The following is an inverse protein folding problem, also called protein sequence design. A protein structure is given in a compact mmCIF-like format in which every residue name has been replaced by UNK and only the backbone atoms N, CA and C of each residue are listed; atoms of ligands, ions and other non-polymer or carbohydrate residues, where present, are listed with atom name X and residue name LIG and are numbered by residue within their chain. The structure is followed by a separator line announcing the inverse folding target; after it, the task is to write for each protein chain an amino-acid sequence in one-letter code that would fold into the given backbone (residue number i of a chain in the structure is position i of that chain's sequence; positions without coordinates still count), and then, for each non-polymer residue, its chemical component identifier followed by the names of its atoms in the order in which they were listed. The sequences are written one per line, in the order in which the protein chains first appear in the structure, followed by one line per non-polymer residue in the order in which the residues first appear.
data_IF_359578001794
#
_entry.id   IF_359578001794
#
_cell.length_a   1.000
_cell.length_b   1.000
_cell.length_c   1.000
_cell.angle_alpha   90.00
_cell.angle_beta   90.00
_cell.angle_gamma   90.00
#
_symmetry.space_group_name_H-M   'P 1'
#
loop_
_entity.id
_entity.type
_entity.pdbx_description
1 polymer ?
#
# COMPACT_ATOMS: atom_id res chain seq x y z
N UNK A 1 -8.30 -2.64 5.28
CA UNK A 1 -7.60 -1.35 5.61
C UNK A 1 -8.00 -0.91 7.77
N UNK A 2 -9.19 -0.60 7.23
CA UNK A 2 -10.04 -0.12 8.63
C UNK A 2 -9.81 -1.12 9.83
N UNK A 3 -10.65 -2.45 9.81
CA UNK A 3 -10.44 -3.65 10.89
C UNK A 3 -9.08 -3.94 10.98
N UNK A 4 -7.91 -3.43 10.26
CA UNK A 4 -6.56 -4.36 11.03
C UNK A 4 -6.41 -2.75 11.76
N UNK A 5 -6.65 -1.62 11.36
CA UNK A 5 -6.27 -0.49 11.93
C UNK A 5 -7.00 -0.59 13.25
N UNK A 6 -8.42 -0.97 13.77
CA UNK A 6 -9.03 -0.54 15.19
C UNK A 6 -9.04 -1.80 15.72
N UNK A 7 -9.12 -3.28 15.06
CA UNK A 7 -9.07 -4.10 16.13
C UNK A 7 -7.90 -5.15 16.46
N UNK A 8 -6.25 -4.81 16.19
CA UNK A 8 -5.47 -5.35 16.12
C UNK A 8 -5.68 -6.68 15.23
N UNK A 9 -6.40 -6.94 14.71
CA UNK A 9 -6.91 -8.34 13.98
C UNK A 9 -5.45 -8.31 13.08
N UNK A 10 -5.47 -9.48 12.87
CA UNK A 10 -4.24 -9.91 11.71
C UNK A 10 -4.62 -9.65 10.02
N UNK A 11 -3.85 -9.34 9.51
CA UNK A 11 -4.59 -9.00 8.17
C UNK A 11 -4.94 -9.97 7.38
N UNK A 12 -4.26 -11.02 7.50
CA UNK A 12 -4.53 -12.35 6.77
C UNK A 12 -5.69 -12.95 7.28
N UNK A 13 -6.45 -12.93 8.54
CA UNK A 13 -7.77 -13.23 8.98
C UNK A 13 -8.43 -12.70 8.44
N UNK A 14 -9.13 -10.96 8.57
CA UNK A 14 -9.37 -10.14 7.72
C UNK A 14 -9.61 -10.40 6.50
N UNK A 15 -8.72 -10.96 5.85
CA UNK A 15 -8.99 -11.09 4.40
C UNK A 15 -9.65 -12.41 4.03
N UNK A 16 -9.20 -13.25 4.79
CA UNK A 16 -9.43 -14.83 4.80
C UNK A 16 -11.31 -15.13 4.95
N UNK A 17 -11.43 -13.80 5.87
CA UNK A 17 -13.05 -13.59 6.24
C UNK A 17 -13.84 -13.11 5.13
N UNK A 18 -13.31 -12.34 4.18
CA UNK A 18 -13.79 -11.35 3.05
C UNK A 18 -13.74 -12.30 2.25
N UNK A 19 -12.47 -12.92 1.61
CA UNK A 19 -12.77 -14.09 0.28
C UNK A 19 -14.15 -15.26 0.95
N UNK A 20 -13.77 -15.55 2.05
CA UNK A 20 -15.22 -16.16 2.34
C UNK A 20 -16.12 -16.10 2.14
N UNK A 21 -16.90 -14.64 2.79
CA UNK A 21 -18.14 -13.95 2.49
C UNK A 21 -18.46 -13.69 1.16
N UNK A 22 -17.48 -13.35 0.51
CA UNK A 22 -17.60 -12.58 -1.23
C UNK A 22 -17.13 -13.58 -2.44
N UNK A 23 -16.38 -14.74 -1.82
CA UNK A 23 -15.80 -16.17 -2.69
C UNK A 23 -15.65 -15.40 -4.30
N UNK A 24 -14.16 -14.89 -4.23
CA UNK A 24 -13.88 -14.03 -5.34
C UNK A 24 -12.78 -14.86 -6.66
N UNK A 25 -13.26 -14.90 -7.87
CA UNK A 25 -11.87 -15.32 -8.68
C UNK A 25 -10.90 -15.37 -8.38
N UNK A 26 -10.26 -16.41 -8.43
CA UNK A 26 -8.49 -16.56 -7.84
C UNK A 26 -7.87 -15.33 -8.28
N UNK A 27 -7.94 -14.66 -9.81
CA UNK A 27 -6.99 -13.54 -9.69
C UNK A 27 -7.40 -12.45 -9.19
N UNK A 28 -8.66 -11.92 -8.73
CA UNK A 28 -9.44 -11.34 -7.58
C UNK A 28 -9.01 -11.39 -6.44
N UNK A 29 -8.42 -12.44 -5.89
CA UNK A 29 -8.05 -12.78 -4.20
C UNK A 29 -6.69 -12.42 -4.49
N UNK A 30 -6.16 -12.95 -5.51
CA UNK A 30 -4.27 -12.34 -5.68
C UNK A 30 -3.98 -11.25 -5.67
N UNK A 31 -5.04 -10.31 -6.38
CA UNK A 31 -5.21 -8.82 -6.63
C UNK A 31 -5.26 -7.82 -5.28
N UNK A 32 -6.23 -8.67 -4.40
CA UNK A 32 -6.83 -7.86 -3.48
C UNK A 32 -6.10 -8.49 -2.53
N UNK A 33 -5.04 -9.06 -2.53
CA UNK A 33 -3.96 -9.66 -1.72
C UNK A 33 -2.67 -8.91 -1.73
N UNK A 34 -2.33 -8.30 -2.62
CA UNK A 34 -1.08 -7.56 -3.00
C UNK A 34 -1.68 -6.48 -2.64
N UNK A 35 -2.55 -5.86 -3.12
CA UNK A 35 -3.17 -4.52 -2.88
C UNK A 35 -2.87 -4.32 -1.07
N UNK A 36 -3.85 -5.13 -0.76
CA UNK A 36 -3.80 -5.36 0.70
C UNK A 36 -2.16 -5.08 2.01
N UNK A 37 -1.61 -5.76 1.44
CA UNK A 37 0.00 -6.10 1.93
C UNK A 37 0.31 -4.83 1.40
N UNK A 38 0.39 -4.63 0.52
CA UNK A 38 1.46 -3.33 -0.30
C UNK A 38 0.56 -1.94 0.60
N UNK A 39 -0.21 -1.86 0.36
CA UNK A 39 -1.11 -0.48 1.14
C UNK A 39 -0.82 -0.52 2.71
N UNK A 40 -1.08 -2.00 3.43
CA UNK A 40 -0.33 -1.93 5.11
C UNK A 40 1.38 -1.88 4.72
N UNK A 41 1.91 -2.29 3.60
CA UNK A 41 3.25 -2.18 4.22
C UNK A 41 4.10 -0.71 4.07
N UNK A 42 3.49 0.13 2.82
CA UNK A 42 3.82 1.56 2.82
C UNK A 42 2.92 2.62 3.44
N UNK A 43 1.93 2.01 4.47
CA UNK A 43 1.16 2.99 4.76
C UNK A 43 1.45 4.84 5.21
N UNK A 44 2.57 4.78 6.10
CA UNK A 44 3.38 5.64 6.29
C UNK A 44 3.75 6.62 5.26
N UNK A 45 4.15 6.23 4.29
CA UNK A 45 4.58 6.83 2.57
C UNK A 45 3.56 7.34 2.14
N UNK A 46 1.99 6.62 2.30
CA UNK A 46 1.22 6.97 1.45
C UNK A 46 0.33 7.84 2.25
N UNK A 47 0.15 7.27 3.47
CA UNK A 47 -0.35 8.89 4.32
C UNK A 47 0.23 10.28 4.19
N UNK A 48 1.54 10.67 4.28
CA UNK A 48 2.41 11.51 3.79
C UNK A 48 1.93 11.92 2.46
N UNK A 49 1.61 11.26 1.31
CA UNK A 49 1.72 12.36 0.22
C UNK A 49 0.25 12.30 -0.29
N UNK A 50 -0.83 11.35 0.87
CA UNK A 50 -1.74 11.95 0.82
C UNK A 50 -2.18 13.49 1.69
N UNK A 51 -1.65 14.07 2.74
CA UNK A 51 -1.82 14.79 2.92
C UNK A 51 -1.13 15.92 2.41
N UNK A 52 0.27 15.35 1.64
CA UNK A 52 0.64 16.79 0.81
C UNK A 52 -0.20 16.93 -0.49
N UNK A 53 -0.47 16.01 -1.05
CA UNK A 53 -1.51 16.12 -2.38
C UNK A 53 -2.92 16.67 -2.30
N UNK A 54 -3.90 16.25 -1.03
CA UNK A 54 -4.70 16.82 -0.61
C UNK A 54 -4.85 17.86 0.29
N UNK A 55 -3.63 18.56 0.87
CA UNK A 55 -3.74 19.72 1.19
C UNK A 55 -4.49 19.46 2.94
N UNK A 56 -4.49 18.42 3.01
CA UNK A 56 -5.35 18.04 4.40
C UNK A 56 -5.23 17.52 5.58
N UNK A 57 -5.21 17.57 6.58
CA UNK A 57 -4.82 16.46 7.50
C UNK A 57 -6.05 15.37 7.52
N UNK A 58 -4.95 13.52 7.57
CA UNK A 58 -5.64 12.68 7.37
C UNK A 58 -6.61 12.41 8.41
N UNK A 59 -6.07 13.22 9.85
CA UNK A 59 -6.82 13.32 10.91
C UNK A 59 -8.97 13.65 10.27
N UNK A 60 -8.52 14.39 9.23
CA UNK A 60 -10.32 15.03 8.65
C UNK A 60 -10.83 14.20 7.34
N UNK A 61 -10.17 13.40 7.05
CA UNK A 61 -10.66 12.22 6.27
C UNK A 61 -11.32 11.32 6.81
N UNK A 62 -12.68 10.89 6.21
CA UNK A 62 -13.23 9.75 6.84
C UNK A 62 -12.17 8.24 6.68
N UNK A 63 -12.13 7.73 7.59
CA UNK A 63 -11.63 6.33 7.20
C UNK A 63 -11.55 5.35 6.19
N UNK A 64 -12.79 5.36 5.48
CA UNK A 64 -13.06 4.63 4.47
C UNK A 64 -12.43 5.52 3.21
N UNK A 65 -12.45 6.68 3.21
CA UNK A 65 -12.01 7.73 2.37
C UNK A 65 -10.59 7.23 2.15
N UNK A 66 -10.01 7.50 3.43
CA UNK A 66 -8.19 7.30 3.64
C UNK A 66 -7.64 6.19 3.14
N UNK A 67 -8.55 4.79 3.46
CA UNK A 67 -8.11 4.08 3.02
C UNK A 67 -8.28 3.46 1.79
N UNK A 68 -9.73 4.32 0.96
CA UNK A 68 -9.35 4.25 -0.72
C UNK A 68 -8.37 4.81 -1.50
N UNK A 69 -8.27 6.34 -0.94
CA UNK A 69 -7.14 7.02 -1.54
C UNK A 69 -5.48 6.36 -1.30
N UNK A 70 -5.59 5.72 -0.17
CA UNK A 70 -4.60 4.65 0.11
C UNK A 70 -4.12 3.31 -0.88
N UNK A 71 -5.23 2.79 -1.27
CA UNK A 71 -5.17 2.08 -2.69
C UNK A 71 -5.23 2.70 -3.88
N UNK A 72 -5.70 3.88 -4.05
CA UNK A 72 -5.25 4.18 -5.34
C UNK A 72 -4.32 5.40 -5.26
N UNK A 73 -3.76 5.76 -4.03
CA UNK A 73 -1.98 6.79 -4.26
C UNK A 73 -0.95 5.00 -4.86
N UNK A 74 -1.24 4.28 -4.47
CA UNK A 74 -0.73 3.01 -4.62
C UNK A 74 -0.15 2.54 -5.99
N UNK A 75 -1.75 2.16 -6.31
CA UNK A 75 -2.16 2.06 -7.76
C UNK A 75 -1.40 2.93 -8.50
N UNK A 76 -1.69 4.30 -8.30
CA UNK A 76 -0.99 5.01 -9.74
C UNK A 76 0.67 5.12 -9.26
N UNK A 77 1.49 4.63 -8.37
CA UNK A 77 2.78 5.41 -8.14
C UNK A 77 3.36 4.36 -8.29
N UNK A 78 2.93 2.55 -7.80
CA UNK A 78 3.28 1.76 -7.54
C UNK A 78 3.36 0.71 -8.26
N UNK A 79 2.07 0.19 -9.17
CA UNK A 79 1.04 -0.42 -9.65
C UNK A 79 1.17 -0.30 -11.64
N UNK A 80 2.82 -1.15 -11.71
CA UNK A 80 2.96 -0.54 -13.51
C UNK A 80 1.57 -1.05 -14.35
N UNK A 81 0.99 -2.31 -13.52
CA UNK A 81 -0.11 -2.62 -14.03
C UNK A 81 -1.28 -2.04 -14.68
N UNK A 82 -1.92 -0.92 -14.25
CA UNK A 82 -3.00 -0.22 -13.76
C UNK A 82 -2.73 1.20 -14.46
N UNK A 83 -3.62 1.15 -15.63
CA UNK A 83 -3.61 2.64 -15.79
C UNK A 83 -3.80 4.00 -15.17
N UNK A 84 -4.00 5.23 -15.01
CA UNK A 84 -3.51 6.03 -13.87
C UNK A 84 -5.25 5.86 -14.05
N UNK A 85 -6.02 6.20 -15.05
CA UNK A 85 -7.36 6.52 -15.63
C UNK A 85 -8.33 5.28 -14.65
N UNK A 86 -7.83 4.20 -14.92
CA UNK A 86 -8.73 2.96 -14.49
C UNK A 86 -8.19 2.53 -12.67
N UNK A 87 -7.00 3.16 -12.36
CA UNK A 87 -7.57 3.73 -10.46
C UNK A 87 -8.13 4.50 -10.02
N UNK A 88 -8.39 5.51 -10.70
CA UNK A 88 -9.41 6.88 -10.56
C UNK A 88 -10.68 6.30 -10.35
N UNK A 89 -11.14 6.14 -11.55
CA UNK A 89 -12.38 5.64 -12.17
C UNK A 89 -12.94 4.38 -11.16
N UNK A 90 -11.88 3.27 -10.74
CA UNK A 90 -12.32 2.37 -9.44
C UNK A 90 -12.37 2.93 -8.41
N UNK A 91 -11.54 3.92 -7.76
CA UNK A 91 -11.46 4.46 -6.42
C UNK A 91 -12.61 5.59 -6.08
N UNK A 92 -12.95 5.75 -7.34
CA UNK A 92 -14.19 6.92 -7.65
C UNK A 92 -15.02 6.20 -7.84
N UNK A 93 -15.61 5.20 -7.81
CA UNK A 93 -16.50 4.63 -7.65
C UNK A 93 -17.06 3.16 -6.73
N UNK A 94 -15.86 2.82 -6.06
CA UNK A 94 -16.14 2.32 -4.30
C UNK A 94 -15.82 3.38 -3.57
N UNK A 95 -15.89 4.49 -3.86
CA UNK A 95 -16.38 5.93 -2.72
C UNK A 95 -17.81 6.24 -2.86
N UNK A 96 -18.44 6.27 -4.02
CA UNK A 96 -19.60 6.21 -4.34
C UNK A 96 -20.14 4.98 -3.85
N UNK A 97 -19.84 4.19 -3.54
CA UNK A 97 -20.91 3.07 -3.40
C UNK A 97 -20.58 2.80 -1.40
N UNK A 98 -19.58 3.40 -0.63
CA UNK A 98 -19.18 3.12 0.15
C UNK A 98 -19.50 4.33 1.56
N UNK A 99 -19.53 5.59 0.54
CA UNK A 99 -19.08 6.75 0.99
C UNK A 99 -20.74 7.84 0.42
N UNK A 100 -20.20 8.85 -0.01
CA UNK A 100 -21.28 9.14 -0.89
C UNK A 100 -20.70 10.44 -2.27
N UNK A 101 -21.66 11.13 -2.97
CA UNK A 101 -20.99 11.45 -3.82
C UNK A 101 -20.23 12.81 -3.99
N UNK A 102 -20.64 13.37 -2.69
CA UNK A 102 -19.97 14.77 -2.57
C UNK A 102 -17.61 13.77 -1.92
N UNK A 103 -18.15 12.87 -1.43
CA UNK A 103 -16.88 12.34 -0.96
C UNK A 103 -15.97 11.36 -2.44
N UNK A 104 -16.76 10.96 -2.86
CA UNK A 104 -16.24 10.42 -4.64
C UNK A 104 -15.97 11.69 -5.45
N UNK A 105 -16.25 13.15 -5.54
CA UNK A 105 -16.09 14.50 -5.97
C UNK A 105 -14.30 14.91 -5.16
N UNK A 106 -14.06 14.52 -4.25
CA UNK A 106 -13.08 14.56 -3.21
C UNK A 106 -11.93 13.39 -3.68
N UNK A 107 -12.24 12.26 -3.82
CA UNK A 107 -11.18 11.11 -4.41
C UNK A 107 -10.60 11.36 -5.73
N UNK A 108 -11.73 11.86 -6.71
CA UNK A 108 -11.42 12.26 -8.30
C UNK A 108 -10.37 13.60 -8.23
N UNK A 109 -10.57 14.96 -7.24
CA UNK A 109 -9.71 15.80 -7.31
C UNK A 109 -8.57 15.46 -6.66
N UNK A 110 -8.07 14.64 -5.81
CA UNK A 110 -7.07 14.33 -5.06
C UNK A 110 -6.16 13.30 -5.93
N UNK A 111 -6.96 12.35 -6.42
CA UNK A 111 -5.82 11.38 -7.66
C UNK A 111 -5.68 11.95 -8.74
N UNK A 112 -6.53 13.16 -9.49
CA UNK A 112 -5.82 13.82 -10.45
C UNK A 112 -5.46 14.74 -10.14
N UNK A 113 -5.28 14.97 -9.06
CA UNK A 113 -4.11 16.32 -8.40
C UNK A 113 -2.33 15.39 -8.03
N UNK A 114 -2.56 14.17 -8.00
CA UNK A 114 -1.46 13.22 -7.90
C UNK A 114 -0.97 12.94 -9.19
N UNK A 115 -1.51 12.75 -9.99
CA UNK A 115 -1.69 12.37 -11.58
C UNK A 115 -0.86 13.58 -12.16
N UNK A 116 -1.55 14.95 -12.03
CA UNK A 116 -0.31 16.11 -12.71
C UNK A 116 0.29 16.29 -11.90
N UNK A 117 0.62 16.49 -10.62
CA UNK A 117 1.71 16.18 -10.19
C UNK A 117 3.00 15.60 -10.12
N UNK A 118 2.96 14.16 -10.17
CA UNK A 118 3.83 13.31 -10.72
C UNK A 118 4.22 13.62 -12.08
N UNK A 119 3.23 13.94 -13.04
CA UNK A 119 4.08 14.07 -14.52
C UNK A 119 4.23 15.36 -14.37
N UNK A 120 4.26 16.33 -14.14
CA UNK A 120 4.87 17.77 -14.00
C UNK A 120 6.49 17.37 -13.59
N UNK A 121 6.65 17.02 -11.97
CA UNK A 121 7.59 17.19 -11.52
C UNK A 121 8.00 15.28 -10.82
N UNK A 122 9.36 14.95 -11.30
CA UNK A 122 9.41 13.53 -11.04
C UNK A 122 9.88 13.40 -9.77
N UNK A 123 10.33 14.84 -9.15
CA UNK A 123 10.96 14.98 -7.41
C UNK A 123 9.93 15.43 -6.80
N UNK A 124 8.55 15.78 -6.92
CA UNK A 124 7.51 16.09 -6.50
C UNK A 124 7.42 15.62 -4.20
N UNK A 125 7.55 14.85 -4.48
CA UNK A 125 8.05 13.32 -2.94
C UNK A 125 9.31 13.99 -2.47
N UNK A 126 9.96 14.98 -3.09
CA UNK A 126 11.93 14.86 -2.24
C UNK A 126 11.33 15.24 -0.80
N UNK A 127 10.50 16.50 -0.61
CA UNK A 127 10.52 16.97 0.64
C UNK A 127 9.65 15.59 1.88
N UNK A 128 9.05 15.12 1.41
CA UNK A 128 8.68 14.03 1.82
C UNK A 128 9.65 12.77 2.83
N UNK A 129 10.73 12.71 1.37
CA UNK A 129 11.87 11.35 2.29
C UNK A 129 12.08 11.58 3.38
N UNK A 130 12.49 13.06 3.65
CA UNK A 130 13.00 12.90 5.19
C UNK A 130 12.43 12.83 6.55
N UNK A 131 10.74 12.90 6.03
CA UNK A 131 10.30 12.82 6.81
C UNK A 131 9.49 11.39 7.81
N UNK A 132 9.84 11.36 8.83
CA UNK A 132 10.23 9.96 9.68
C UNK A 132 8.38 8.87 9.13
N UNK A 133 7.33 9.37 8.64
CA UNK A 133 6.40 8.23 8.03
C UNK A 133 6.84 7.98 6.63
N UNK A 134 7.92 8.66 5.67
CA UNK A 134 8.52 7.98 4.84
C UNK A 134 8.88 6.47 4.91
N UNK A 135 9.36 5.77 6.19
CA UNK A 135 9.98 4.65 6.24
C UNK A 135 8.61 3.99 6.60
N UNK A 136 7.51 4.24 6.91
CA UNK A 136 6.25 3.45 7.18
C UNK A 136 6.41 2.80 8.70
N UNK A 137 7.36 2.58 9.10
CA UNK A 137 8.27 2.66 10.86
C UNK A 137 7.19 3.26 11.59
N UNK A 138 6.59 2.76 12.70
CA UNK A 138 6.87 3.19 14.00
C UNK A 138 7.86 4.09 14.69
N UNK A 139 7.87 5.47 15.34
CA UNK A 139 9.42 6.24 15.36
C UNK A 139 9.87 5.13 16.48
N UNK A 140 9.61 4.85 17.39
CA UNK A 140 10.74 4.24 18.17
C UNK A 140 11.20 2.80 17.69
N UNK A 141 10.53 1.94 16.56
CA UNK A 141 11.97 1.00 15.99
C UNK A 141 12.84 1.72 15.60
N UNK A 142 11.82 2.80 14.85
CA UNK A 142 13.36 3.94 13.80
C UNK A 142 14.36 4.36 14.77
N UNK A 143 14.10 4.98 16.00
CA UNK A 143 15.14 5.34 16.82
C UNK A 143 15.84 4.11 17.32
N UNK A 144 15.68 3.02 17.81
CA UNK A 144 15.90 1.91 18.34
C UNK A 144 17.01 1.92 16.94
N UNK A 145 16.69 1.62 15.62
CA UNK A 145 17.30 0.42 15.07
C UNK A 145 18.46 1.68 14.22
N UNK A 146 18.31 3.06 14.17
CA UNK A 146 19.16 3.91 14.05
C UNK A 146 20.45 4.00 15.23
N UNK A 147 20.09 3.55 16.29
CA UNK A 147 20.65 3.51 17.88
C UNK A 147 21.79 1.97 17.60
N UNK A 148 21.14 1.23 17.16
CA UNK A 148 21.64 0.18 16.50
C UNK A 148 22.21 -0.63 15.61
N UNK A 149 22.22 0.49 14.14
CA UNK A 149 22.59 0.18 12.72
C UNK A 149 23.27 1.13 12.30
N UNK A 150 23.24 2.39 13.26
CA UNK A 150 23.76 3.60 12.11
C UNK A 150 22.18 4.04 11.75
N UNK A 151 22.78 5.34 11.09
CA UNK A 151 21.74 6.41 10.05
C UNK A 151 21.88 5.30 8.99
N UNK A 152 22.82 4.69 8.09
CA UNK A 152 23.27 4.38 7.23
C UNK A 152 22.49 2.63 6.88
N UNK A 153 22.55 1.88 7.71
CA UNK A 153 21.99 0.44 8.20
C UNK A 153 20.56 0.37 8.22
N UNK A 154 19.84 1.48 9.18
CA UNK A 154 18.29 2.00 9.19
C UNK A 154 18.00 2.41 7.68
N UNK A 155 18.61 2.96 7.10
CA UNK A 155 18.27 3.66 5.88
C UNK A 155 18.26 2.03 4.71
N UNK A 156 19.46 1.11 4.81
CA UNK A 156 19.32 0.31 3.70
C UNK A 156 18.21 -0.87 4.03
N UNK A 157 18.08 -0.99 5.42
CA UNK A 157 17.06 -1.65 6.04
C UNK A 157 16.02 -1.70 5.54
N UNK A 158 15.31 -0.65 5.93
CA UNK A 158 14.37 0.33 5.77
C UNK A 158 13.92 0.31 4.08
N UNK A 159 15.08 0.54 3.25
CA UNK A 159 14.28 0.24 2.04
C UNK A 159 14.36 -0.88 1.77
N UNK A 160 15.13 -2.09 2.08
CA UNK A 160 14.52 -3.32 1.94
C UNK A 160 13.21 -4.32 2.17
N UNK A 161 12.62 -3.39 3.53
CA UNK A 161 11.21 -3.97 3.74
C UNK A 161 10.44 -3.59 3.25
N UNK A 162 10.09 -2.17 2.96
CA UNK A 162 9.30 -1.66 1.90
C UNK A 162 9.44 -1.79 0.78
N UNK A 163 10.27 -2.87 0.32
CA UNK A 163 10.03 -3.84 -0.91
C UNK A 163 8.84 -5.04 -1.10
N UNK A 164 8.32 -5.42 -2.10
CA UNK A 164 7.69 -6.29 -2.26
C UNK A 164 8.64 -7.65 -1.68
N UNK A 165 7.65 -8.52 -1.09
CA UNK A 165 8.70 -9.63 -0.75
C UNK A 165 8.89 -10.62 -2.04
N UNK A 166 9.95 -11.48 -1.37
CA UNK A 166 10.70 -12.57 -2.64
C UNK A 166 10.00 -13.53 -2.07
N UNK A 167 9.64 -14.46 -2.62
CA UNK A 167 8.85 -15.54 -2.73
C UNK A 167 10.08 -16.26 -2.37
N UNK A 168 10.17 -17.50 -1.59
CA UNK A 168 11.25 -18.02 -0.96
C UNK A 168 10.41 -19.64 -1.07
N UNK A 169 10.96 -20.78 -1.71
CA UNK A 169 10.26 -22.08 -1.84
C UNK A 169 11.60 -23.03 -0.80
N UNK A 170 11.20 -23.54 0.36
CA UNK A 170 12.15 -24.60 0.68
C UNK A 170 11.87 -25.92 -0.06
N UNK A 171 12.99 -26.70 -0.85
CA UNK A 171 12.63 -27.94 -1.31
C UNK A 171 13.01 -29.13 -0.85
N UNK A 172 11.47 -30.14 -0.17
CA UNK A 172 12.35 -31.26 0.83
C UNK A 172 13.32 -32.53 -0.38
N UNK A 173 14.64 -31.96 0.01
CA UNK A 173 16.02 -33.15 -1.10
C UNK A 173 15.50 -34.37 -0.97
N UNK A 174 14.61 -35.32 -0.10
CA UNK A 174 14.05 -36.43 -0.37
C UNK A 174 13.29 -36.91 -1.13
N UNK A 175 12.56 -35.87 -1.68
CA UNK A 175 11.20 -36.14 -2.94
C UNK A 175 11.91 -35.60 -3.87
N UNK A 176 12.33 -34.77 -3.89
CA UNK A 176 12.49 -33.36 -5.46
C UNK A 176 14.07 -32.62 -5.48
N UNK A 177 14.52 -32.89 -6.43
CA UNK A 177 15.83 -31.71 -6.79
C UNK A 177 14.95 -30.30 -6.78
N UNK A 178 16.20 -29.27 -7.00
CA UNK A 178 15.87 -27.96 -6.93
C UNK A 178 15.17 -27.79 -8.60
N UNK A 179 16.21 -28.40 -9.59
CA UNK A 179 15.52 -28.57 -11.29
C UNK A 179 14.50 -29.36 -11.18
N UNK A 180 14.33 -30.41 -10.60
CA UNK A 180 12.60 -30.77 -10.64
C UNK A 180 11.31 -29.76 -10.06
N UNK A 181 11.56 -29.23 -8.86
CA UNK A 181 10.74 -27.70 -8.81
C UNK A 181 10.72 -26.65 -9.82
N UNK A 182 11.80 -26.30 -10.11
CA UNK A 182 12.05 -25.38 -11.40
C UNK A 182 11.64 -25.35 -12.47
N UNK A 183 11.64 -26.80 -12.71
CA UNK A 183 10.60 -27.41 -13.68
C UNK A 183 9.14 -27.09 -13.56
N UNK A 184 8.60 -27.00 -12.90
CA UNK A 184 7.23 -27.01 -12.12
C UNK A 184 6.67 -25.76 -11.94
N UNK A 185 7.25 -24.67 -11.26
CA UNK A 185 6.55 -23.10 -11.43
C UNK A 185 6.81 -22.68 -12.66
#
# INVERSE_FOLDING_TARGET
MNRFENKHEQLGLIRNQVFSQFKPEPLSKSRATVLANETVRLKGRLDLMIEFISGKSLKRLDRSLRSILQVGFYEILFDESVPDYAAVDSAVNLTKGILNRKASGLTNAVLRNLIRKKDTDTNWDGPLREQSGWHSLPDWIQARWIDQLGKKGFLDLTKRINQAPVLFVRVHSNTYTMDDIIRLL
#
